data_IF_908851809433
#
_entry.id   IF_908851809433
#
_cell.length_a   1.000
_cell.length_b   1.000
_cell.length_c   1.000
_cell.angle_alpha   90.00
_cell.angle_beta   90.00
_cell.angle_gamma   90.00
#
_symmetry.space_group_name_H-M   'P 1'
#
loop_
_entity.id
_entity.type
_entity.pdbx_description
1 polymer ?
#
# COMPACT_ATOMS: atom_id res chain seq x y z
N UNK A 1 -42.56 22.99 -0.20
CA UNK A 1 -41.30 22.68 0.52
C UNK A 1 -40.73 21.42 0.44
N UNK A 2 -42.40 20.38 0.39
CA UNK A 2 -41.84 19.20 0.20
C UNK A 2 -40.37 18.72 -1.54
N UNK A 3 -41.24 18.90 -2.04
CA UNK A 3 -40.43 19.34 -2.98
C UNK A 3 -39.30 19.18 -3.70
N UNK A 4 -38.27 20.19 -3.08
CA UNK A 4 -37.01 20.23 -2.41
C UNK A 4 -36.36 19.74 -1.99
N UNK A 5 -37.03 19.01 -0.46
CA UNK A 5 -36.43 18.20 0.29
C UNK A 5 -36.00 16.88 -0.19
N UNK A 6 -36.83 16.05 -0.77
CA UNK A 6 -37.25 15.44 -1.53
C UNK A 6 -35.87 14.72 -2.82
N UNK A 7 -35.65 16.32 -3.41
CA UNK A 7 -34.20 16.38 -3.95
C UNK A 7 -33.11 16.60 -3.85
N UNK A 8 -32.93 17.11 -2.45
CA UNK A 8 -32.30 17.18 -1.66
C UNK A 8 -31.48 16.19 -1.21
N UNK A 9 -32.78 14.77 -0.44
CA UNK A 9 -32.29 13.50 -0.02
C UNK A 9 -31.89 12.70 -0.92
N UNK A 10 -32.68 12.79 -2.59
CA UNK A 10 -31.98 11.92 -3.84
C UNK A 10 -30.75 12.37 -4.04
N UNK A 11 -30.13 13.83 -3.83
CA UNK A 11 -28.89 14.26 -4.59
C UNK A 11 -27.78 13.63 -2.91
N UNK A 12 -28.35 13.30 -1.68
CA UNK A 12 -27.51 12.73 -0.82
C UNK A 12 -27.36 11.14 -1.66
N UNK A 13 -26.07 10.95 -2.48
CA UNK A 13 -25.43 9.60 -2.35
C UNK A 13 -24.24 9.53 -1.65
N UNK A 14 -24.76 8.93 -0.63
CA UNK A 14 -23.98 8.36 0.29
C UNK A 14 -22.56 8.44 -0.16
N UNK A 15 -21.50 9.13 0.42
CA UNK A 15 -20.56 9.63 0.22
C UNK A 15 -19.87 8.06 -0.72
N UNK A 16 -19.52 8.00 -1.76
CA UNK A 16 -18.82 7.19 -2.14
C UNK A 16 -17.68 6.67 -1.58
N UNK A 17 -17.69 5.78 -0.97
CA UNK A 17 -16.30 5.05 -0.38
C UNK A 17 -14.63 5.61 -0.86
N UNK A 18 -14.34 6.35 0.08
CA UNK A 18 -13.40 7.31 -0.39
C UNK A 18 -12.25 6.77 -1.45
N UNK A 19 -12.44 5.35 -2.06
CA UNK A 19 -11.07 4.59 -2.40
C UNK A 19 -10.87 5.09 -3.88
N UNK A 20 -11.65 6.30 -4.37
CA UNK A 20 -11.07 6.39 -5.78
C UNK A 20 -9.81 7.00 -5.86
N UNK A 21 -8.54 7.29 -5.04
CA UNK A 21 -7.14 7.35 -4.20
C UNK A 21 -6.61 5.86 -4.95
N UNK A 22 -7.04 5.40 -4.25
CA UNK A 22 -6.57 3.40 -3.96
C UNK A 22 -6.72 2.99 -5.51
N UNK A 23 -7.93 3.12 -6.05
CA UNK A 23 -8.16 2.78 -7.29
C UNK A 23 -7.21 3.51 -8.12
N UNK A 24 -7.04 4.39 -8.31
CA UNK A 24 -6.18 5.14 -9.50
C UNK A 24 -4.94 4.32 -9.05
N UNK A 25 -4.59 5.09 -7.74
CA UNK A 25 -2.87 4.36 -7.82
C UNK A 25 -2.91 2.92 -8.19
N UNK A 26 -3.56 1.54 -7.97
CA UNK A 26 -3.42 0.34 -8.49
C UNK A 26 -3.68 0.78 -10.15
N UNK A 27 -4.53 1.47 -10.89
CA UNK A 27 -4.63 1.39 -11.85
C UNK A 27 -3.35 1.73 -12.55
N UNK A 28 -2.67 2.86 -12.17
CA UNK A 28 -1.67 3.61 -12.15
C UNK A 28 -0.17 2.64 -12.23
N UNK A 29 -0.46 1.64 -11.57
CA UNK A 29 0.74 0.64 -11.11
C UNK A 29 0.53 -0.82 -11.38
N UNK A 30 -0.18 -0.51 -12.95
CA UNK A 30 -0.78 -2.66 -12.39
C UNK A 30 0.00 -3.50 -13.23
N UNK A 31 0.73 -3.04 -14.21
CA UNK A 31 1.45 -3.59 -14.50
C UNK A 31 2.60 -4.21 -13.56
N UNK A 32 3.34 -3.03 -12.72
CA UNK A 32 3.91 -3.51 -11.32
C UNK A 32 3.55 -4.91 -10.51
N UNK A 33 2.54 -4.38 -10.15
CA UNK A 33 1.58 -5.11 -9.06
C UNK A 33 1.20 -6.49 -9.89
N UNK A 34 1.03 -6.83 -10.98
CA UNK A 34 0.92 -8.16 -11.39
C UNK A 34 2.29 -8.67 -11.47
N UNK A 35 3.48 -8.22 -11.74
CA UNK A 35 4.54 -8.76 -11.82
C UNK A 35 5.60 -9.53 -10.33
N UNK A 36 4.87 -8.30 -9.28
CA UNK A 36 5.23 -8.76 -8.17
C UNK A 36 4.56 -10.44 -7.60
N UNK A 37 2.73 -9.93 -8.42
CA UNK A 37 2.14 -10.62 -7.78
C UNK A 37 2.29 -12.21 -8.43
N UNK A 38 3.19 -12.50 -9.62
CA UNK A 38 3.90 -13.41 -10.11
C UNK A 38 5.30 -13.82 -9.59
N UNK A 39 5.85 -13.25 -8.77
CA UNK A 39 7.10 -13.16 -8.19
C UNK A 39 6.64 -13.81 -7.22
N UNK A 40 5.33 -13.48 -6.05
CA UNK A 40 5.05 -13.97 -5.11
C UNK A 40 4.56 -15.54 -5.07
N UNK A 41 3.66 -15.61 -6.53
CA UNK A 41 2.92 -17.07 -6.81
C UNK A 41 4.53 -17.69 -6.90
N UNK A 42 5.61 -18.02 -7.66
CA UNK A 42 6.46 -18.16 -7.69
C UNK A 42 7.66 -18.34 -6.93
N UNK A 43 7.59 -17.56 -5.94
CA UNK A 43 8.18 -17.55 -4.46
C UNK A 43 7.32 -18.95 -3.83
N UNK A 44 6.00 -18.50 -3.98
CA UNK A 44 5.34 -19.54 -2.94
C UNK A 44 5.25 -21.07 -3.62
N UNK A 45 5.19 -21.39 -4.79
CA UNK A 45 5.44 -22.49 -6.07
C UNK A 45 6.65 -23.25 -5.36
N UNK A 46 7.76 -22.06 -5.72
CA UNK A 46 9.19 -22.69 -4.83
C UNK A 46 9.15 -23.56 -3.78
N UNK A 47 8.57 -22.67 -2.76
CA UNK A 47 8.90 -23.88 -1.30
C UNK A 47 7.74 -24.87 -1.44
N UNK A 48 9.18 -26.25 -1.49
CA UNK A 48 8.48 -27.48 -0.98
C UNK A 48 7.47 -27.51 0.11
N UNK A 49 6.45 -28.34 -0.11
CA UNK A 49 5.59 -28.92 1.07
C UNK A 49 5.69 -28.43 2.55
N UNK A 50 5.29 -27.38 2.83
CA UNK A 50 5.71 -26.96 4.79
C UNK A 50 6.73 -25.89 4.75
N UNK A 51 7.85 -25.64 3.86
CA UNK A 51 8.89 -24.71 4.22
C UNK A 51 8.45 -23.51 4.14
N UNK A 52 7.32 -22.90 5.19
CA UNK A 52 7.07 -21.33 5.58
C UNK A 52 8.61 -20.13 5.93
N UNK A 53 8.71 -20.97 6.57
CA UNK A 53 10.39 -20.67 6.84
C UNK A 53 11.58 -20.05 5.31
N UNK A 54 11.52 -21.45 4.72
CA UNK A 54 12.08 -20.97 3.56
C UNK A 54 11.60 -19.82 2.18
N UNK A 55 10.01 -19.79 2.90
CA UNK A 55 9.82 -18.28 1.77
C UNK A 55 9.61 -17.46 2.50
N UNK A 56 9.44 -17.01 4.06
CA UNK A 56 9.76 -16.19 4.88
C UNK A 56 11.07 -15.62 4.39
N UNK A 57 12.41 -15.89 4.31
CA UNK A 57 13.88 -15.65 4.07
C UNK A 57 13.88 -14.64 2.81
N UNK A 58 13.23 -15.50 1.92
CA UNK A 58 12.75 -14.80 0.66
C UNK A 58 12.44 -13.26 0.38
N UNK A 59 10.83 -13.45 1.26
CA UNK A 59 10.24 -12.34 1.19
C UNK A 59 10.55 -11.45 2.42
N UNK A 60 11.32 -11.80 2.84
CA UNK A 60 12.04 -10.94 4.26
C UNK A 60 13.48 -9.87 3.40
N UNK A 61 13.82 -10.47 2.79
CA UNK A 61 14.80 -9.93 1.46
C UNK A 61 14.21 -9.32 0.76
N UNK A 62 12.96 -9.70 0.07
CA UNK A 62 12.55 -9.00 -0.86
C UNK A 62 12.07 -7.43 -0.59
N UNK A 63 11.72 -7.67 0.86
CA UNK A 63 10.54 -6.45 1.72
C UNK A 63 11.91 -5.29 1.97
N UNK A 64 12.86 -5.42 2.80
CA UNK A 64 14.13 -5.14 2.79
C UNK A 64 14.39 -4.48 1.54
N UNK A 65 14.54 -4.92 0.45
CA UNK A 65 15.61 -4.38 -0.58
C UNK A 65 14.66 -3.31 -1.26
N UNK A 66 13.28 -3.92 -1.34
CA UNK A 66 12.40 -2.41 -2.14
C UNK A 66 12.20 -1.02 -0.81
N UNK A 67 12.19 -1.44 0.43
CA UNK A 67 12.36 -0.65 1.32
C UNK A 67 14.05 0.32 1.32
N UNK A 68 14.41 0.31 0.65
CA UNK A 68 16.09 0.77 0.60
C UNK A 68 16.26 1.36 -0.79
N UNK A 69 15.45 0.84 -2.03
CA UNK A 69 15.33 1.57 -3.26
C UNK A 69 14.05 2.53 -3.05
N UNK A 70 13.27 2.33 -1.84
CA UNK A 70 11.67 3.29 -1.82
C UNK A 70 12.80 4.48 -1.03
N UNK A 71 13.63 4.31 0.21
CA UNK A 71 14.38 5.44 0.76
C UNK A 71 15.24 5.87 -0.06
N UNK A 72 16.13 5.38 -1.41
CA UNK A 72 16.84 6.17 -2.30
C UNK A 72 16.16 6.81 -3.16
N UNK A 73 15.24 6.18 -3.58
CA UNK A 73 14.40 7.01 -4.72
C UNK A 73 13.23 7.97 -4.23
N UNK A 74 13.15 8.05 -2.68
CA UNK A 74 12.18 9.48 -2.69
C UNK A 74 13.22 10.45 -1.47
N UNK A 75 13.19 11.24 -2.28
CA UNK A 75 13.92 12.74 -1.94
C UNK A 75 13.44 12.90 -0.46
N UNK A 76 14.18 13.11 0.54
CA UNK A 76 14.39 13.34 1.91
C UNK A 76 13.20 12.38 2.79
N UNK A 77 13.27 10.94 1.96
CA UNK A 77 12.77 9.87 3.03
C UNK A 77 13.39 9.75 4.47
N UNK A 78 14.70 9.57 4.16
CA UNK A 78 15.34 9.03 5.63
C UNK A 78 15.27 10.25 6.80
N UNK A 79 14.59 11.79 6.61
CA UNK A 79 14.99 12.79 7.13
C UNK A 79 13.55 12.41 7.61
N UNK A 80 12.50 12.38 6.75
CA UNK A 80 11.13 12.36 7.42
C UNK A 80 10.97 11.45 8.50
N UNK A 81 11.62 9.83 8.06
CA UNK A 81 11.38 9.19 9.13
C UNK A 81 11.88 9.20 10.57
N UNK A 82 13.56 9.52 10.30
CA UNK A 82 14.37 10.22 11.35
C UNK A 82 13.48 11.22 12.07
N UNK A 83 12.93 12.38 11.98
CA UNK A 83 11.98 13.30 12.68
C UNK A 83 10.65 12.55 12.85
N UNK A 84 9.72 11.63 12.49
CA UNK A 84 8.72 10.93 12.81
C UNK A 84 9.40 10.05 14.40
N UNK A 85 10.49 9.08 13.97
CA UNK A 85 11.05 8.24 15.53
C UNK A 85 11.62 9.19 16.29
N UNK A 86 12.04 10.14 16.23
CA UNK A 86 12.73 11.38 17.22
C UNK A 86 11.24 11.70 17.78
N UNK A 87 9.96 11.78 17.01
CA UNK A 87 8.89 12.69 17.45
C UNK A 87 7.88 11.44 18.48
N UNK A 88 8.89 10.12 18.52
CA UNK A 88 7.91 9.64 19.18
C UNK A 88 9.00 9.06 20.82
N UNK A 89 9.97 10.22 20.85
CA UNK A 89 11.05 9.94 21.89
C UNK A 89 10.76 11.38 22.66
N UNK A 90 10.76 12.54 21.70
CA UNK A 90 10.65 13.66 22.15
C UNK A 90 9.02 14.29 22.38
N UNK A 91 8.04 13.17 22.01
CA UNK A 91 6.95 14.37 22.92
C UNK A 91 6.41 15.25 21.63
N UNK A 92 6.39 14.55 20.48
CA UNK A 92 5.90 16.24 19.27
C UNK A 92 4.89 17.00 19.78
#
# INVERSE_FOLDING_TARGET
MTAMTLVTLAQQQPPALGTGGVRQWILDNLVPLLLLTVALLLLWLGGGKGDNAGVMRRLGGVIIALAIIGLAVTTNAGANIGSWIAGLFTGG
#
